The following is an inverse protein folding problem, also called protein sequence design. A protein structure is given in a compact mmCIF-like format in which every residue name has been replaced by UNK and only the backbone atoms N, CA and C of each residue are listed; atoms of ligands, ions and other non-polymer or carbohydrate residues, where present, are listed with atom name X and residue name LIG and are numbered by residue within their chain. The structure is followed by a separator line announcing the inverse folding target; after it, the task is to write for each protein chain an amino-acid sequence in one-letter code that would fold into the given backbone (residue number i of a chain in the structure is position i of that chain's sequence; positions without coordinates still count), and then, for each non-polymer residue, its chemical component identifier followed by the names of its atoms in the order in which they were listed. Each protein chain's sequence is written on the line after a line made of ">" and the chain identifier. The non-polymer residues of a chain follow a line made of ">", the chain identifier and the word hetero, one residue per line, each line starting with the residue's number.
data_IF_323461047723
#
_entry.id   IF_323461047723
#
_cell.length_a   1.000
_cell.length_b   1.000
_cell.length_c   1.000
_cell.angle_alpha   90.00
_cell.angle_beta   90.00
_cell.angle_gamma   90.00
#
_symmetry.space_group_name_H-M   'P 1'
#
loop_
_entity.id
_entity.type
_entity.pdbx_description
1 polymer ?
#
# COMPACT_ATOMS: atom_id res chain seq x y z
N UNK A 1 -21.56 -7.99 2.59
CA UNK A 1 -20.21 -7.64 2.31
C UNK A 1 -20.14 -8.62 0.49
N UNK A 2 -20.42 -7.81 -0.43
CA UNK A 2 -19.79 -8.37 -1.61
C UNK A 2 -18.43 -9.82 -1.26
N UNK A 3 -18.08 -10.39 -1.97
CA UNK A 3 -17.04 -11.22 -2.17
C UNK A 3 -17.01 -11.86 -3.72
N UNK A 4 -16.39 -11.22 -4.52
CA UNK A 4 -16.30 -12.02 -5.74
C UNK A 4 -14.63 -12.28 -5.87
N UNK A 5 -14.52 -12.98 -7.21
CA UNK A 5 -13.45 -13.86 -7.68
C UNK A 5 -13.44 -13.01 -9.43
N UNK A 6 -12.70 -12.12 -10.04
CA UNK A 6 -12.88 -11.68 -11.79
C UNK A 6 -11.54 -11.06 -12.16
N UNK A 7 -11.26 -11.58 -13.37
CA UNK A 7 -10.13 -11.13 -14.01
C UNK A 7 -10.56 -9.99 -14.37
N UNK A 8 -9.55 -8.18 -13.99
CA UNK A 8 -9.65 -7.30 -14.48
C UNK A 8 -8.51 -6.98 -15.41
N UNK A 9 -9.09 -6.83 -16.81
CA UNK A 9 -7.40 -7.03 -17.82
C UNK A 9 -7.41 -8.26 -17.91
N UNK A 10 -6.16 -8.69 -17.98
CA UNK A 10 -5.09 -10.13 -17.79
C UNK A 10 -4.77 -10.52 -16.24
N UNK A 11 -5.63 -9.76 -15.59
CA UNK A 11 -4.73 -10.14 -13.67
C UNK A 11 -6.10 -10.45 -12.86
N UNK A 12 -6.02 -11.54 -12.07
CA UNK A 12 -7.15 -12.39 -11.07
C UNK A 12 -6.95 -11.17 -10.18
N UNK A 13 -8.24 -11.08 -9.58
CA UNK A 13 -8.41 -10.06 -8.45
C UNK A 13 -9.47 -11.12 -7.46
N UNK A 14 -9.35 -10.50 -6.19
CA UNK A 14 -10.28 -10.50 -5.48
C UNK A 14 -10.83 -9.53 -5.24
N UNK A 15 -12.20 -9.18 -5.10
CA UNK A 15 -12.91 -7.98 -4.41
C UNK A 15 -13.87 -8.30 -3.54
N UNK A 16 -13.81 -7.01 -2.90
CA UNK A 16 -14.61 -7.59 -1.59
C UNK A 16 -15.63 -5.89 -1.48
N UNK A 17 -16.67 -5.92 -1.08
CA UNK A 17 -17.69 -4.63 -1.12
C UNK A 17 -18.44 -4.49 0.15
N UNK A 18 -18.82 -3.49 0.61
CA UNK A 18 -19.47 -2.91 1.73
C UNK A 18 -21.31 -2.92 0.78
N UNK A 19 -21.79 -2.98 1.58
CA UNK A 19 -23.41 -2.58 0.89
C UNK A 19 -23.62 -0.75 -0.26
N UNK A 20 -22.70 -0.30 0.45
CA UNK A 20 -22.43 1.35 -0.03
C UNK A 20 -21.19 1.85 -0.11
N UNK A 21 -20.35 0.94 -0.67
CA UNK A 21 -19.05 1.73 -0.49
C UNK A 21 -19.39 3.63 -1.19
N UNK A 22 -17.69 4.04 -0.11
CA UNK A 22 -17.72 5.59 -0.61
C UNK A 22 -16.28 5.68 -0.42
N UNK A 23 -15.60 4.42 0.04
CA UNK A 23 -13.70 4.93 -1.26
C UNK A 23 -14.07 3.45 -1.08
N UNK A 24 -12.40 3.78 -2.42
CA UNK A 24 -11.98 2.46 -3.01
C UNK A 24 -10.61 1.93 -2.67
N UNK A 25 -10.14 0.86 -2.60
CA UNK A 25 -9.02 0.34 -1.63
C UNK A 25 -8.42 -0.60 -2.97
N UNK A 26 -6.97 -0.01 -3.41
CA UNK A 26 -6.01 -0.81 -4.05
C UNK A 26 -5.23 -1.37 -3.53
N UNK A 27 -5.36 -2.86 -3.29
CA UNK A 27 -3.49 -3.30 -2.87
C UNK A 27 -3.08 -4.40 -3.63
N UNK A 28 -1.87 -4.48 -3.69
CA UNK A 28 -1.32 -6.18 -4.52
C UNK A 28 -1.54 -7.10 -3.88
N UNK A 29 -1.61 -8.41 -4.42
CA UNK A 29 -1.35 -9.19 -3.67
C UNK A 29 -0.62 -10.52 -4.10
N UNK A 30 0.17 -11.47 -3.40
CA UNK A 30 1.05 -12.41 -3.81
C UNK A 30 0.25 -13.35 -4.38
N UNK A 31 0.03 -14.36 -5.60
CA UNK A 31 -0.62 -15.45 -6.05
C UNK A 31 -0.77 -16.33 -5.22
N UNK A 32 -0.09 -16.53 -3.91
CA UNK A 32 -0.50 -17.88 -3.30
C UNK A 32 -1.38 -17.00 -1.65
N UNK A 33 -1.42 -15.51 -1.66
CA UNK A 33 -1.98 -15.46 -0.74
C UNK A 33 -3.19 -15.12 -0.68
N UNK A 34 -3.70 -15.34 -2.11
CA UNK A 34 -5.12 -15.40 -2.51
C UNK A 34 -6.00 -17.26 -2.10
N UNK A 35 -5.33 -17.61 -1.89
CA UNK A 35 -6.06 -18.50 -0.73
C UNK A 35 -5.63 -18.66 0.79
N UNK A 36 -5.15 -17.73 1.09
CA UNK A 36 -5.08 -17.88 2.63
C UNK A 36 -6.19 -17.29 3.29
N UNK A 37 -6.28 -17.19 4.53
CA UNK A 37 -7.20 -16.62 6.04
C UNK A 37 -6.78 -15.45 5.88
N UNK A 38 -5.72 -15.10 5.26
CA UNK A 38 -4.64 -13.33 5.46
C UNK A 38 -5.64 -12.37 4.98
N UNK A 39 -6.07 -12.09 3.37
CA UNK A 39 -7.30 -11.68 2.68
C UNK A 39 -8.32 -11.44 3.79
N UNK A 40 -9.09 -12.47 4.23
CA UNK A 40 -10.57 -12.56 4.81
C UNK A 40 -10.15 -12.04 6.26
N UNK A 41 -9.22 -12.45 7.25
CA UNK A 41 -9.02 -11.60 8.12
C UNK A 41 -8.86 -10.16 8.26
N UNK A 42 -7.79 -9.47 7.09
CA UNK A 42 -7.58 -7.97 6.50
C UNK A 42 -8.79 -7.33 6.36
N UNK A 43 -10.28 -7.90 5.43
CA UNK A 43 -11.14 -7.60 5.33
C UNK A 43 -11.90 -7.24 6.30
N UNK A 44 -12.14 -8.50 7.23
CA UNK A 44 -13.18 -8.32 8.68
C UNK A 44 -12.48 -7.49 9.52
N UNK A 45 -11.57 -7.20 9.66
CA UNK A 45 -10.62 -6.16 10.72
C UNK A 45 -11.17 -4.75 9.98
N UNK A 46 -10.69 -4.71 8.85
CA UNK A 46 -11.26 -3.22 8.09
C UNK A 46 -12.68 -3.17 8.48
N UNK A 47 -13.59 -4.19 7.98
CA UNK A 47 -14.93 -3.65 8.33
C UNK A 47 -15.39 -3.26 9.35
N UNK A 48 -14.72 -3.82 10.57
CA UNK A 48 -14.95 -3.66 11.63
C UNK A 48 -14.19 -2.19 12.89
N UNK A 49 -13.52 -1.78 11.73
CA UNK A 49 -12.39 -0.32 12.27
C UNK A 49 -13.19 0.73 11.36
N UNK A 50 -13.32 0.56 9.90
CA UNK A 50 -13.39 1.20 8.91
C UNK A 50 -14.99 2.53 9.18
N UNK A 51 -14.71 3.84 9.30
CA UNK A 51 -15.98 4.55 9.59
C UNK A 51 -17.02 4.80 8.21
N UNK A 52 -16.14 4.48 7.18
CA UNK A 52 -17.64 4.78 5.98
C UNK A 52 -17.14 3.50 4.88
N UNK A 53 -18.17 3.03 4.72
CA UNK A 53 -18.27 1.60 3.72
C UNK A 53 -17.13 2.09 2.56
N UNK A 54 -16.63 0.28 1.79
CA UNK A 54 -15.26 0.86 0.98
C UNK A 54 -15.69 -0.50 0.21
N UNK A 55 -15.10 -0.75 -0.81
CA UNK A 55 -14.75 -1.60 -1.88
C UNK A 55 -13.12 -1.75 -1.93
N UNK A 56 -12.75 -3.01 -1.99
CA UNK A 56 -11.13 -3.34 -2.08
C UNK A 56 -11.23 -4.27 -2.74
N UNK A 57 -10.09 -4.06 -3.91
CA UNK A 57 -9.18 -5.09 -4.70
C UNK A 57 -8.06 -5.24 -4.09
N UNK A 58 -7.96 -6.75 -4.29
CA UNK A 58 -6.71 -7.34 -4.31
C UNK A 58 -6.34 -7.92 -5.35
N UNK A 59 -5.24 -7.13 -6.10
CA UNK A 59 -5.11 -7.58 -7.49
C UNK A 59 -4.09 -8.60 -7.69
N UNK A 60 -3.48 -9.29 -8.27
CA UNK A 60 -2.96 -10.78 -8.39
C UNK A 60 -0.78 -10.22 -8.71
N UNK A 61 0.01 -10.26 -8.48
CA UNK A 61 1.19 -10.03 -8.49
C UNK A 61 2.26 -11.25 -8.33
N UNK A 62 2.04 -11.75 -9.79
CA UNK A 62 2.79 -13.44 -10.12
C UNK A 62 4.25 -13.47 -9.59
N UNK A 63 5.10 -11.97 -9.78
CA UNK A 63 6.04 -11.90 -9.55
C UNK A 63 6.23 -10.38 -8.66
N UNK A 64 6.22 -10.57 -7.23
CA UNK A 64 5.81 -9.88 -6.24
C UNK A 64 7.41 -8.96 -6.49
N UNK A 65 8.46 -8.68 -6.23
CA UNK A 65 9.38 -8.19 -6.29
C UNK A 65 9.55 -7.41 -7.82
N UNK A 66 9.18 -8.31 -8.76
CA UNK A 66 9.06 -7.57 -10.02
C UNK A 66 8.52 -6.43 -10.78
N UNK A 67 7.29 -7.50 -10.24
CA UNK A 67 5.94 -6.20 -10.33
C UNK A 67 5.97 -4.85 -9.69
N UNK A 68 6.62 -5.13 -8.20
CA UNK A 68 6.21 -3.80 -7.15
C UNK A 68 7.93 -2.87 -6.88
N UNK A 69 8.41 -2.98 -7.23
CA UNK A 69 10.09 -2.98 -7.21
C UNK A 69 10.51 -1.41 -8.09
N UNK A 70 10.19 -0.21 -7.85
CA UNK A 70 10.56 0.81 -8.68
C UNK A 70 12.05 0.81 -9.65
N UNK A 71 12.75 0.62 -9.16
CA UNK A 71 13.74 0.33 -9.44
C UNK A 71 14.76 -1.20 -8.88
N UNK A 72 15.79 -1.20 -9.64
CA UNK A 72 16.57 -2.28 -9.39
C UNK A 72 17.71 -2.28 -7.86
N UNK A 73 17.75 -3.26 -6.91
CA UNK A 73 18.44 -3.09 -5.77
C UNK A 73 18.81 -5.19 -5.65
N UNK A 74 20.12 -5.07 -5.72
CA UNK A 74 20.77 -6.84 -5.17
C UNK A 74 20.05 -6.96 -4.32
N UNK A 75 20.40 -6.16 -2.87
CA UNK A 75 19.70 -6.98 -2.21
C UNK A 75 18.97 -7.31 -1.79
N UNK A 76 17.75 -7.36 -2.47
CA UNK A 76 16.27 -7.60 -2.74
C UNK A 76 16.11 -8.81 -3.77
N UNK A 77 17.04 -8.26 -5.13
CA UNK A 77 17.11 -9.18 -5.91
C UNK A 77 18.52 -9.19 -6.88
N UNK A 78 19.22 -10.06 -7.31
CA UNK A 78 20.23 -10.25 -8.17
C UNK A 78 19.44 -10.42 -10.07
N UNK A 79 18.17 -10.36 -10.12
CA UNK A 79 17.77 -10.76 -11.25
C UNK A 79 17.78 -9.03 -11.57
N UNK A 80 18.18 -8.85 -12.77
CA UNK A 80 17.88 -7.52 -13.80
C UNK A 80 16.68 -7.12 -13.79
N UNK A 81 15.58 -8.05 -14.60
CA UNK A 81 14.11 -7.68 -14.35
C UNK A 81 13.61 -7.09 -13.15
N UNK A 82 13.79 -7.14 -12.11
CA UNK A 82 13.30 -6.48 -10.53
C UNK A 82 13.88 -5.05 -10.65
N UNK A 83 12.65 -4.14 -10.63
CA UNK A 83 12.98 -3.07 -10.24
C UNK A 83 12.58 -2.43 -12.13
N UNK A 84 12.34 -3.29 -13.17
CA UNK A 84 11.30 -2.43 -14.21
C UNK A 84 10.10 -2.82 -14.73
N UNK A 85 9.56 -3.29 -13.95
CA UNK A 85 8.07 -3.54 -14.40
C UNK A 85 6.70 -3.10 -12.75
N UNK A 86 7.29 -1.98 -12.15
CA UNK A 86 6.43 -1.49 -11.18
C UNK A 86 5.98 -0.38 -12.25
N UNK A 87 6.21 0.39 -13.25
CA UNK A 87 5.92 1.52 -13.89
C UNK A 87 4.20 0.81 -14.75
N UNK A 88 4.63 -0.83 -15.38
CA UNK A 88 3.74 -1.23 -15.81
C UNK A 88 2.43 -1.45 -15.37
N UNK A 89 2.89 -1.95 -13.84
CA UNK A 89 1.66 -2.33 -12.74
C UNK A 89 1.01 -0.88 -12.63
N UNK A 90 1.84 0.12 -12.45
CA UNK A 90 0.99 1.69 -12.32
C UNK A 90 -0.18 2.18 -13.10
N UNK A 91 0.80 1.37 -14.50
CA UNK A 91 0.02 1.52 -15.83
C UNK A 91 -1.28 0.71 -15.72
N UNK A 92 -1.51 -0.50 -15.53
CA UNK A 92 -2.54 -1.64 -15.08
C UNK A 92 -3.93 -0.92 -14.24
N UNK A 93 -2.56 -0.02 -13.10
CA UNK A 93 -3.84 0.20 -12.15
C UNK A 93 -5.06 1.34 -12.64
N UNK A 94 -4.30 2.32 -13.40
CA UNK A 94 -4.58 3.85 -14.09
C UNK A 94 -5.62 2.71 -15.25
N UNK A 95 -5.55 2.25 -15.88
CA UNK A 95 -5.62 2.17 -17.08
C UNK A 95 -6.92 0.82 -17.08
N UNK A 96 -6.96 0.08 -16.51
CA UNK A 96 -7.83 -0.99 -16.28
C UNK A 96 -8.35 -1.23 -14.95
N UNK A 97 -7.39 -1.17 -13.70
CA UNK A 97 -8.32 -1.24 -12.41
C UNK A 97 -9.06 0.08 -12.44
N UNK A 98 -8.77 0.58 -11.71
CA UNK A 98 -9.40 2.32 -11.60
C UNK A 98 -10.47 1.98 -12.26
N UNK A 99 -10.74 1.87 -13.51
CA UNK A 99 -11.69 2.12 -14.45
C UNK A 99 -12.97 1.12 -13.98
N UNK A 100 -12.70 0.26 -14.17
CA UNK A 100 -13.33 -0.93 -13.71
C UNK A 100 -14.04 -0.81 -12.43
N UNK A 101 -13.14 -0.37 -11.33
CA UNK A 101 -13.91 0.11 -9.86
C UNK A 101 -14.97 1.43 -10.27
N UNK A 102 -14.17 2.33 -10.61
CA UNK A 102 -15.06 3.37 -10.98
C UNK A 102 -16.86 2.97 -11.68
N UNK A 103 -16.64 2.23 -12.60
CA UNK A 103 -17.90 1.43 -13.31
C UNK A 103 -18.82 0.74 -12.51
N UNK A 104 -18.32 -0.14 -11.45
CA UNK A 104 -18.66 -1.09 -10.43
C UNK A 104 -19.35 -0.47 -9.58
N UNK A 105 -18.72 0.77 -8.51
CA UNK A 105 -18.78 1.19 -7.43
C UNK A 105 -19.28 2.63 -7.54
N UNK A 106 -19.20 3.06 -8.54
CA UNK A 106 -19.03 4.96 -8.94
C UNK A 106 -17.54 5.75 -8.87
N UNK A 107 -17.68 6.97 -9.24
CA UNK A 107 -16.84 7.47 -9.27
C UNK A 107 -15.94 8.15 -7.61
N UNK A 108 -15.89 7.03 -7.05
CA UNK A 108 -15.46 7.32 -5.71
C UNK A 108 -13.90 7.42 -5.36
N UNK A 109 -13.48 8.12 -4.21
CA UNK A 109 -12.08 8.49 -4.48
C UNK A 109 -11.19 7.03 -3.80
N UNK A 110 -9.86 6.96 -4.28
CA UNK A 110 -9.08 5.89 -4.50
C UNK A 110 -8.21 5.68 -3.22
N UNK A 111 -7.96 4.80 -2.79
CA UNK A 111 -6.78 4.55 -1.57
C UNK A 111 -5.69 3.38 -2.07
N UNK A 112 -4.94 4.02 -2.27
CA UNK A 112 -3.78 2.85 -2.70
C UNK A 112 -2.91 2.27 -1.43
N UNK A 113 -2.44 1.11 -1.16
CA UNK A 113 -1.86 0.38 0.05
C UNK A 113 -1.33 -0.96 0.34
N UNK A 114 -0.54 -1.48 0.44
CA UNK A 114 -0.38 -2.65 0.89
C UNK A 114 1.63 -2.80 2.62
N UNK A 115 1.62 -3.93 2.22
CA UNK A 115 2.34 -4.50 2.96
C UNK A 115 3.52 -4.67 2.42
N UNK A 116 4.99 -4.58 3.36
CA UNK A 116 6.32 -4.60 2.87
C UNK A 116 6.51 -3.53 1.63
N UNK A 117 6.83 -4.58 0.38
CA UNK A 117 7.44 -4.04 -0.89
C UNK A 117 5.69 -3.78 -1.81
N UNK A 118 4.68 -4.12 -1.06
CA UNK A 118 3.59 -3.33 -1.28
C UNK A 118 3.05 -1.84 -0.82
N UNK A 119 3.75 -1.35 0.45
CA UNK A 119 3.78 -0.28 1.53
C UNK A 119 4.75 0.62 0.38
N UNK A 120 6.16 -0.13 -0.05
CA UNK A 120 7.34 0.84 -0.48
C UNK A 120 6.20 1.24 -2.29
N UNK A 121 5.44 0.09 -2.72
CA UNK A 121 5.06 0.37 -4.14
C UNK A 121 3.89 1.57 -4.01
N UNK A 122 3.40 1.31 -2.90
CA UNK A 122 1.83 2.00 -2.85
C UNK A 122 2.54 4.17 -2.67
N UNK A 123 3.55 3.96 -1.79
CA UNK A 123 4.72 5.50 -1.56
C UNK A 123 4.73 5.58 -3.11
N UNK A 124 5.17 4.69 -4.09
CA UNK A 124 6.06 5.22 -5.09
C UNK A 124 4.87 5.51 -5.75
N UNK A 125 3.97 5.02 -6.29
CA UNK A 125 3.10 5.24 -6.86
C UNK A 125 2.12 6.33 -6.80
N UNK A 126 1.71 6.61 -5.48
CA UNK A 126 1.05 8.06 -5.25
C UNK A 126 1.87 9.18 -5.51
N UNK A 127 3.40 8.99 -5.73
CA UNK A 127 4.11 10.23 -6.14
C UNK A 127 4.35 10.27 -7.59
N UNK A 128 3.73 8.68 -8.50
CA UNK A 128 3.67 8.77 -10.21
C UNK A 128 2.84 9.85 -10.14
N UNK A 129 1.49 8.99 -9.43
CA UNK A 129 0.14 9.34 -9.91
C UNK A 129 -1.05 10.44 -9.06
N UNK A 130 -1.68 11.35 -9.34
CA UNK A 130 -2.43 11.86 -8.62
C UNK A 130 -3.95 10.77 -8.62
N UNK A 131 -3.95 9.73 -9.33
CA UNK A 131 -5.10 8.79 -8.83
C UNK A 131 -5.62 8.49 -7.63
N UNK A 132 -4.72 8.66 -6.51
CA UNK A 132 -4.89 7.85 -5.36
C UNK A 132 -5.24 9.57 -4.26
N UNK A 133 -5.73 9.25 -3.75
CA UNK A 133 -6.46 10.72 -2.90
C UNK A 133 -5.49 10.40 -1.11
N UNK A 134 -5.03 8.84 -0.95
CA UNK A 134 -4.45 8.36 0.23
C UNK A 134 -3.60 7.53 0.10
N UNK A 135 -2.58 7.15 0.99
CA UNK A 135 -1.69 6.04 0.55
C UNK A 135 -1.11 5.12 2.46
N UNK A 136 -1.61 3.92 2.53
CA UNK A 136 -1.92 3.12 3.19
C UNK A 136 -0.71 1.74 3.55
N UNK A 137 0.69 2.61 3.64
CA UNK A 137 1.71 1.98 3.91
C UNK A 137 2.20 1.38 4.84
N UNK A 138 1.95 0.03 5.17
CA UNK A 138 2.12 -0.53 6.42
C UNK A 138 3.53 -1.85 5.74
N UNK A 139 4.31 -1.15 7.41
CA UNK A 139 5.97 -1.89 7.44
C UNK A 139 6.70 -1.99 5.66
N UNK A 140 6.50 -0.61 5.34
CA UNK A 140 6.93 -0.35 3.63
C UNK A 140 8.58 -0.94 3.71
N UNK A 141 9.17 -1.47 2.40
CA UNK A 141 10.43 -1.64 2.60
C UNK A 141 11.25 -0.51 2.15
N UNK A 142 11.02 0.42 3.13
CA UNK A 142 12.22 1.92 2.50
C UNK A 142 13.60 1.50 2.76
N UNK A 143 13.92 0.75 3.29
CA UNK A 143 15.10 0.23 3.46
C UNK A 143 16.41 0.11 1.89
N UNK A 144 15.46 -0.05 0.76
CA UNK A 144 16.09 -0.07 -0.39
C UNK A 144 16.93 0.79 -1.21
N UNK A 145 18.21 0.79 -1.50
CA UNK A 145 19.14 2.30 -2.06
C UNK A 145 18.17 3.18 -2.85
N UNK A 146 18.63 4.41 -2.54
CA UNK A 146 18.48 5.14 -2.80
C UNK A 146 16.92 5.84 -2.86
N UNK A 147 15.97 4.93 -1.80
CA UNK A 147 14.55 5.46 -1.54
C UNK A 147 14.60 6.74 -0.63
N UNK A 148 15.51 7.05 0.11
CA UNK A 148 15.87 8.86 1.18
C UNK A 148 15.48 9.73 0.06
N UNK A 149 16.60 9.78 -1.06
CA UNK A 149 16.59 10.59 -1.96
C UNK A 149 15.66 10.72 -2.95
N UNK A 150 15.32 9.73 -3.40
CA UNK A 150 13.80 9.62 -3.90
C UNK A 150 12.94 10.61 -3.74
N UNK A 151 12.31 10.25 -2.05
CA UNK A 151 11.18 10.43 -1.67
C UNK A 151 11.79 12.58 -1.23
N UNK A 152 12.47 12.48 -0.88
CA UNK A 152 13.28 14.32 -0.73
C UNK A 152 13.06 14.96 -2.13
N UNK A 153 13.10 14.40 -2.74
CA UNK A 153 12.80 15.04 -4.67
C UNK A 153 12.08 15.06 -5.33
N UNK A 154 11.22 14.07 -4.69
CA UNK A 154 9.72 13.93 -5.36
C UNK A 154 8.51 14.22 -4.67
N UNK A 155 7.73 15.26 -4.37
CA UNK A 155 6.33 15.26 -4.05
C UNK A 155 5.35 14.21 -3.48
N UNK A 156 4.50 13.87 -2.99
CA UNK A 156 3.24 13.02 -3.08
C UNK A 156 2.29 13.64 -3.37
N UNK A 157 1.43 12.93 -3.82
CA UNK A 157 0.35 13.49 -4.64
C UNK A 157 -1.10 13.59 -4.19
N UNK A 158 -1.01 12.60 -2.96
CA UNK A 158 -1.64 11.84 -2.43
C UNK A 158 -1.99 13.27 -0.71
N UNK A 159 -3.09 13.30 -0.64
CA UNK A 159 -3.47 14.03 0.34
C UNK A 159 -3.71 13.43 1.97
N UNK A 160 -3.81 12.40 2.20
CA UNK A 160 -2.83 11.36 3.72
C UNK A 160 -1.94 10.54 3.16
N UNK A 161 -1.35 10.07 4.32
CA UNK A 161 -0.53 8.98 4.03
C UNK A 161 -0.28 8.44 5.50
N UNK A 162 -0.34 7.28 5.32
CA UNK A 162 -0.15 6.63 6.65
C UNK A 162 1.02 5.51 6.40
N UNK A 163 1.74 5.57 7.34
CA UNK A 163 3.24 4.97 7.72
C UNK A 163 3.09 4.03 8.67
N UNK A 164 3.63 2.64 8.93
CA UNK A 164 3.95 1.92 9.99
C UNK A 164 5.07 1.02 10.09
N UNK A 165 5.54 0.98 11.27
CA UNK A 165 6.81 -0.43 11.23
C UNK A 165 6.60 -1.02 12.75
N UNK A 166 7.08 -2.67 12.43
CA UNK A 166 6.84 -3.05 14.39
C UNK A 166 8.19 -2.53 15.06
N UNK A 167 7.81 -2.65 15.82
CA UNK A 167 8.96 -2.23 17.09
C UNK A 167 10.54 -2.98 17.18
N UNK A 168 10.43 -4.27 16.34
CA UNK A 168 11.61 -5.12 16.55
C UNK A 168 12.10 -5.31 15.22
N UNK A 169 11.53 -4.30 13.93
CA UNK A 169 12.19 -5.13 12.66
C UNK A 169 13.24 -4.21 12.35
N UNK A 170 13.62 -3.35 12.86
CA UNK A 170 15.16 -2.67 12.99
C UNK A 170 15.79 -3.29 14.02
N UNK A 171 15.85 -4.34 14.45
CA UNK A 171 16.39 -5.64 15.45
C UNK A 171 16.74 -6.39 14.47
N UNK A 172 16.70 -6.73 13.00
CA UNK A 172 16.90 -7.75 12.46
C UNK A 172 18.65 -8.08 12.23
N UNK A 173 18.78 -9.14 11.75
CA UNK A 173 20.34 -9.48 11.52
C UNK A 173 20.91 -8.92 10.21
N UNK A 174 20.32 -8.63 9.09
CA UNK A 174 20.99 -7.91 8.06
C UNK A 174 21.33 -6.39 8.23
N UNK A 175 22.09 -5.65 8.03
CA UNK A 175 22.48 -4.74 8.30
C UNK A 175 22.27 -3.56 7.70
N UNK A 176 21.40 -4.10 6.45
CA UNK A 176 20.44 -2.88 5.16
C UNK A 176 19.36 -2.83 6.55
N UNK A 177 18.63 -3.79 6.74
CA UNK A 177 17.41 -3.91 7.12
C UNK A 177 17.04 -3.12 8.33
N UNK A 178 18.64 -2.96 9.59
CA UNK A 178 18.69 -2.19 10.73
C UNK A 178 17.99 -0.97 10.61
N UNK A 179 18.30 -0.34 9.14
CA UNK A 179 18.16 0.94 8.84
C UNK A 179 16.56 1.24 8.76
N UNK A 180 15.62 0.23 8.89
CA UNK A 180 14.25 0.41 8.00
C UNK A 180 13.64 1.56 9.15
N UNK A 181 14.13 1.65 10.98
CA UNK A 181 13.75 2.50 11.59
C UNK A 181 13.93 3.88 11.13
N UNK A 182 14.88 4.28 10.87
CA UNK A 182 15.47 5.52 10.45
C UNK A 182 14.95 5.89 8.95
N UNK A 183 14.68 4.98 8.02
CA UNK A 183 14.41 5.36 6.85
C UNK A 183 12.79 5.79 7.22
N UNK A 184 12.09 4.54 8.09
CA UNK A 184 10.27 4.95 8.27
C UNK A 184 10.21 6.43 8.68
N UNK A 185 11.26 6.75 10.04
CA UNK A 185 11.34 7.74 10.25
C UNK A 185 11.50 8.75 9.47
N UNK A 186 12.36 8.84 8.68
CA UNK A 186 13.01 10.41 7.71
C UNK A 186 11.73 10.23 6.49
N UNK A 187 10.78 9.15 6.08
CA UNK A 187 9.58 8.81 5.34
C UNK A 187 8.54 10.23 6.36
N UNK A 188 8.67 9.71 7.09
CA UNK A 188 7.13 10.09 8.10
C UNK A 188 7.62 11.77 7.78
N UNK A 189 8.87 12.08 8.08
CA UNK A 189 9.29 13.87 8.51
C UNK A 189 8.79 14.60 6.90
N UNK A 190 9.44 13.76 5.67
CA UNK A 190 9.32 14.40 4.59
C UNK A 190 7.87 14.60 3.81
N UNK A 191 6.89 13.31 4.31
CA UNK A 191 5.83 13.39 4.13
C UNK A 191 5.11 14.65 4.85
N UNK A 192 5.48 14.97 6.45
CA UNK A 192 4.46 15.82 7.17
C UNK A 192 5.21 17.29 6.48
N UNK A 193 6.30 17.38 6.59
CA UNK A 193 6.38 18.61 5.62
C UNK A 193 5.91 18.79 3.95
N UNK A 194 5.76 17.73 3.35
CA UNK A 194 5.04 17.59 1.68
C UNK A 194 3.20 17.86 2.13
N UNK A 195 2.89 17.31 3.25
CA UNK A 195 1.35 17.61 2.93
C UNK A 195 1.03 17.73 4.46
N UNK A 196 1.98 18.52 4.97
CA UNK A 196 1.14 18.59 6.59
C UNK A 196 1.14 17.67 8.20
N UNK A 197 1.56 17.96 9.01
CA UNK A 197 1.74 17.18 10.12
C UNK A 197 0.30 15.92 10.59
N UNK A 198 -0.97 16.87 10.31
CA UNK A 198 -2.17 16.62 10.16
C UNK A 198 -2.68 15.47 9.72
N UNK A 199 -2.38 15.94 8.46
CA UNK A 199 -2.63 14.79 7.13
C UNK A 199 -1.39 13.18 6.98
N UNK A 200 -0.21 13.33 7.73
CA UNK A 200 0.32 11.90 7.81
C UNK A 200 0.32 11.37 9.54
N UNK A 201 0.99 10.02 9.30
CA UNK A 201 0.82 9.81 10.78
C UNK A 201 2.20 8.25 10.79
N UNK A 202 3.10 8.18 11.38
CA UNK A 202 4.08 7.14 12.02
C UNK A 202 3.27 6.06 13.33
N UNK A 203 3.04 5.19 13.07
CA UNK A 203 2.29 4.02 14.00
C UNK A 203 3.48 2.74 14.11
N UNK A 204 4.04 3.03 15.70
CA UNK A 204 5.16 1.89 15.67
C UNK A 204 3.56 0.29 16.09
N UNK A 205 4.00 -0.69 15.74
CA UNK A 205 3.43 -1.79 15.95
C UNK A 205 4.14 -2.97 16.72
N UNK A 206 3.65 -3.57 17.60
CA UNK A 206 4.13 -4.38 18.57
C UNK A 206 4.60 -5.65 17.56
N UNK A 207 6.00 -6.14 17.50
CA UNK A 207 6.55 -7.44 17.28
C UNK A 207 7.36 -6.94 15.20
N UNK A 208 7.82 -7.91 15.08
CA UNK A 208 8.62 -8.37 14.05
C UNK A 208 7.76 -7.98 12.79
N UNK A 209 8.73 -8.08 11.21
CA UNK A 209 8.09 -8.02 10.18
C UNK A 209 6.91 -8.83 9.46
N UNK A 210 6.75 -10.07 10.50
CA UNK A 210 5.77 -11.00 9.75
C UNK A 210 5.05 -11.56 11.13
N UNK A 211 3.95 -11.93 10.58
CA UNK A 211 2.75 -12.61 11.82
C UNK A 211 1.69 -11.61 12.02
N UNK A 212 1.91 -10.35 11.32
CA UNK A 212 0.14 -9.26 11.87
C UNK A 212 0.05 -8.79 10.68
N UNK A 213 0.62 -9.11 9.11
CA UNK A 213 0.30 -8.41 7.86
C UNK A 213 -1.26 -7.80 7.87
N UNK A 214 -1.53 -8.53 8.13
CA UNK A 214 -2.98 -8.70 7.79
C UNK A 214 -3.97 -6.69 8.22
N UNK A 215 -3.56 -7.60 9.76
CA UNK A 215 -4.07 -6.43 10.98
C UNK A 215 -3.55 -5.04 10.37
N UNK A 216 -1.95 -4.73 10.46
CA UNK A 216 -1.30 -3.38 10.12
C UNK A 216 -1.72 -2.97 8.61
N UNK A 217 -2.01 -3.68 7.80
CA UNK A 217 -2.77 -3.24 6.64
C UNK A 217 -4.43 -3.09 6.28
N UNK A 218 -5.04 -3.57 7.49
CA UNK A 218 -6.26 -3.28 8.30
C UNK A 218 -6.05 -2.23 8.44
N UNK A 219 -5.30 -1.71 9.24
CA UNK A 219 -5.35 -0.07 10.35
C UNK A 219 -4.99 0.74 9.74
N UNK A 220 -4.23 0.35 8.53
CA UNK A 220 -3.24 1.55 7.77
C UNK A 220 -4.46 2.28 6.88
N UNK A 221 -5.13 1.24 6.04
CA UNK A 221 -6.29 1.71 5.53
C UNK A 221 -7.61 2.25 6.02
N UNK A 222 -7.95 1.72 7.27
CA UNK A 222 -8.75 1.72 8.51
C UNK A 222 -8.68 3.91 8.89
N UNK A 223 -7.50 3.54 9.02
CA UNK A 223 -6.61 5.36 9.34
C UNK A 223 -6.74 6.29 8.09
N UNK A 224 -6.73 5.92 6.80
CA UNK A 224 -6.96 6.85 6.06
C UNK A 224 -8.14 7.33 5.82
N UNK A 225 -9.39 6.12 5.80
CA UNK A 225 -10.98 6.07 5.85
C UNK A 225 -11.30 7.43 6.75
N UNK A 226 -10.81 6.93 8.19
CA UNK A 226 -11.29 7.92 9.13
C UNK A 226 -11.17 9.18 9.20
N UNK A 227 -9.43 9.34 8.02
CA UNK A 227 -9.12 10.72 7.84
C UNK A 227 -9.38 11.49 6.70
N UNK A 228 -10.08 10.81 6.02
CA UNK A 228 -10.44 11.79 4.57
C UNK A 228 -11.41 12.97 4.81
N UNK A 229 -11.62 13.11 5.66
CA UNK A 229 -12.47 14.11 6.11
C UNK A 229 -11.91 15.77 6.63
N UNK A 230 -10.53 15.64 7.31
CA UNK A 230 -10.23 15.68 7.77
C UNK A 230 -8.60 16.77 6.81
N UNK A 231 -8.78 16.33 5.47
CA UNK A 231 -8.19 17.18 4.57
C UNK A 231 -8.56 17.93 3.83
N UNK A 232 -9.50 18.97 3.86
CA UNK A 232 -10.04 19.65 3.47
C UNK A 232 -9.86 21.44 4.44
#
# INVERSE_FOLDING_TARGET
>A
MLNENVNIGSIYCNVFATERPEVLLIQPSARHETKNDGINREVKMLATTATKGFAIVFFDTVEWAKALMPWQDEAVSRNEEVGMHAQDTLVYIEESLVPWLHERFGKLPCIIGGYSLGGLFALWAARQSAAFCAVAAASPSLWIKGWTDYADNRSLNAQLAYVSLGDREEHCRNQRMTRIGDCVRHEHLTLANQIGSSATTLEWNSGGHFGNEAERTAKAFAWCINNMNKAG
#
